data_IF_764843326866
#
_entry.id   IF_764843326866
#
_cell.length_a   1.000
_cell.length_b   1.000
_cell.length_c   1.000
_cell.angle_alpha   90.00
_cell.angle_beta   90.00
_cell.angle_gamma   90.00
#
_symmetry.space_group_name_H-M   'P 1'
#
loop_
_entity.id
_entity.type
_entity.pdbx_description
1 polymer ?
#
# COMPACT_ATOMS: atom_id res chain seq x y z
N UNK A 1 0.61 -14.37 -18.66
CA UNK A 1 1.09 -15.87 -18.34
C UNK A 1 1.27 -16.45 -17.22
N UNK A 2 1.09 -16.86 -16.32
CA UNK A 2 1.31 -17.31 -14.80
C UNK A 2 2.20 -17.47 -14.85
N UNK A 3 2.93 -17.08 -13.64
CA UNK A 3 4.75 -17.83 -13.48
C UNK A 3 4.44 -19.24 -13.15
N UNK A 4 4.94 -20.09 -13.75
CA UNK A 4 5.29 -21.38 -13.44
C UNK A 4 5.50 -22.20 -11.80
N UNK A 5 4.68 -22.91 -11.66
CA UNK A 5 5.66 -23.21 -10.04
C UNK A 5 7.64 -23.85 -9.94
N UNK A 6 8.10 -24.18 -11.37
CA UNK A 6 8.75 -24.88 -12.07
C UNK A 6 9.48 -24.02 -13.11
N UNK A 7 9.86 -23.14 -12.93
CA UNK A 7 10.22 -22.31 -14.24
C UNK A 7 12.09 -22.64 -14.76
N UNK A 8 12.24 -22.15 -16.15
CA UNK A 8 13.94 -21.90 -16.55
C UNK A 8 14.10 -21.21 -16.34
N UNK A 9 15.09 -21.18 -16.64
CA UNK A 9 16.18 -19.77 -16.88
C UNK A 9 15.71 -19.29 -18.02
N UNK A 10 15.64 -19.57 -19.15
CA UNK A 10 14.82 -18.66 -20.42
C UNK A 10 13.50 -18.11 -20.02
N UNK A 11 12.51 -19.31 -18.76
CA UNK A 11 11.57 -18.66 -18.71
C UNK A 11 11.03 -17.49 -18.07
N UNK A 12 12.27 -17.18 -16.91
CA UNK A 12 12.78 -16.05 -16.32
C UNK A 12 12.85 -14.86 -17.21
N UNK A 13 13.99 -15.27 -18.44
CA UNK A 13 14.14 -13.65 -18.77
C UNK A 13 12.82 -13.89 -19.76
N UNK A 14 12.30 -14.71 -20.21
CA UNK A 14 11.56 -13.99 -20.93
C UNK A 14 10.13 -13.11 -20.24
N UNK A 15 9.92 -13.55 -18.93
CA UNK A 15 9.09 -12.38 -17.98
C UNK A 15 9.99 -11.37 -17.87
N UNK A 16 11.05 -11.15 -17.33
CA UNK A 16 11.82 -9.78 -17.37
C UNK A 16 12.03 -9.10 -19.04
N UNK A 17 12.05 -10.02 -20.02
CA UNK A 17 12.39 -9.00 -21.18
C UNK A 17 10.70 -8.36 -21.50
N UNK A 18 9.17 -9.28 -21.33
CA UNK A 18 7.74 -8.70 -21.46
C UNK A 18 7.87 -7.21 -19.86
N UNK A 19 8.39 -7.13 -19.38
CA UNK A 19 8.37 -6.03 -18.39
C UNK A 19 7.93 -5.99 -17.23
N UNK A 20 8.26 -7.67 -16.95
CA UNK A 20 7.87 -7.87 -15.35
C UNK A 20 8.74 -7.31 -14.16
N UNK A 21 8.16 -6.53 -13.23
CA UNK A 21 8.89 -5.71 -12.43
C UNK A 21 9.53 -4.52 -12.81
N UNK A 22 9.09 -3.77 -13.70
CA UNK A 22 9.62 -2.72 -14.76
C UNK A 22 8.02 -2.08 -15.31
N UNK A 23 8.83 -0.55 -15.30
CA UNK A 23 7.87 0.62 -15.73
C UNK A 23 7.27 1.43 -14.12
N UNK A 24 6.60 2.49 -14.71
CA UNK A 24 5.83 3.62 -13.51
C UNK A 24 5.02 3.60 -13.82
N UNK A 25 3.92 4.47 -12.83
CA UNK A 25 2.77 4.38 -12.45
C UNK A 25 1.92 3.46 -13.56
N UNK A 26 0.89 4.32 -14.37
CA UNK A 26 -0.18 3.06 -14.64
C UNK A 26 0.85 1.83 -15.71
N UNK A 27 1.72 2.33 -15.92
CA UNK A 27 2.42 0.96 -16.98
C UNK A 27 3.51 0.09 -15.75
N UNK A 28 3.52 0.47 -14.40
CA UNK A 28 4.29 -0.72 -14.03
C UNK A 28 3.52 -1.78 -13.79
N UNK A 29 4.54 -2.67 -13.99
CA UNK A 29 3.68 -4.16 -13.37
C UNK A 29 4.38 -4.87 -12.38
N UNK A 30 4.22 -5.31 -11.60
CA UNK A 30 4.61 -5.67 -10.40
C UNK A 30 5.39 -7.45 -10.57
N UNK A 31 6.52 -8.34 -10.09
CA UNK A 31 7.00 -9.20 -10.53
C UNK A 31 6.22 -10.40 -9.67
N UNK A 32 5.57 -10.48 -8.77
CA UNK A 32 5.15 -11.74 -8.15
C UNK A 32 3.45 -10.85 -8.15
N UNK A 33 2.04 -11.59 -8.79
CA UNK A 33 0.95 -11.87 -8.56
C UNK A 33 0.58 -12.02 -7.72
N UNK A 34 -0.39 -11.64 -6.78
CA UNK A 34 -1.12 -12.81 -5.82
C UNK A 34 -1.80 -14.10 -5.93
N UNK A 35 -1.90 -14.43 -7.54
CA UNK A 35 -2.02 -15.98 -8.05
C UNK A 35 -0.32 -16.64 -8.26
N UNK A 36 0.58 -15.80 -8.00
CA UNK A 36 1.97 -16.53 -8.15
C UNK A 36 2.44 -16.65 -7.24
N UNK A 37 2.03 -16.41 -5.81
CA UNK A 37 2.28 -16.85 -4.51
C UNK A 37 1.44 -17.29 -3.51
N UNK A 38 1.61 -18.50 -3.27
CA UNK A 38 0.82 -19.50 -2.31
C UNK A 38 0.58 -18.49 -0.93
N UNK A 39 -0.52 -17.85 -1.25
CA UNK A 39 -0.60 -17.14 0.51
C UNK A 39 -0.86 -17.98 1.72
N UNK A 40 -0.01 -17.40 2.74
CA UNK A 40 -0.04 -17.77 4.44
C UNK A 40 -0.80 -17.11 5.08
N UNK A 41 -1.69 -15.92 4.51
CA UNK A 41 -2.87 -15.06 5.09
C UNK A 41 -3.56 -14.93 3.91
N UNK A 42 -4.53 -13.32 4.28
CA UNK A 42 -4.97 -12.47 3.19
C UNK A 42 -4.32 -12.21 1.87
N UNK A 43 -4.51 -12.06 0.74
CA UNK A 43 -3.82 -11.80 -0.07
C UNK A 43 -5.06 -10.29 -0.83
N UNK A 44 -4.14 -9.49 -1.56
CA UNK A 44 -5.41 -8.39 -1.29
C UNK A 44 -4.84 -7.57 -2.76
N UNK A 45 -6.82 -7.17 -3.96
CA UNK A 45 -6.00 -6.56 -4.93
C UNK A 45 -7.33 -5.56 -4.70
N UNK A 46 -6.36 -4.24 -5.39
CA UNK A 46 -6.70 -2.75 -5.02
C UNK A 46 -6.41 -1.85 -6.02
N UNK A 47 -7.86 -1.42 -6.55
CA UNK A 47 -7.26 -0.50 -7.88
C UNK A 47 -6.48 0.74 -6.71
N UNK A 48 -5.37 1.16 -7.77
CA UNK A 48 -5.08 2.52 -6.71
C UNK A 48 -5.41 3.64 -7.76
N UNK A 49 -5.38 4.76 -6.55
CA UNK A 49 -5.85 5.71 -6.58
C UNK A 49 -5.00 7.03 -7.59
N UNK A 50 -3.81 6.80 -7.30
CA UNK A 50 -2.63 7.40 -7.77
C UNK A 50 -1.78 7.05 -9.09
N UNK A 51 -2.21 6.10 -9.14
CA UNK A 51 -1.93 4.90 -10.55
C UNK A 51 -2.93 4.57 -11.30
N UNK A 52 -3.82 4.66 -10.85
CA UNK A 52 -4.68 3.91 -11.76
C UNK A 52 -4.83 2.78 -12.45
N UNK A 53 -4.16 1.59 -11.81
CA UNK A 53 -4.12 0.28 -11.55
C UNK A 53 -4.23 -0.47 -11.04
N UNK A 54 -4.71 -2.06 -11.19
CA UNK A 54 -4.68 -2.92 -9.80
C UNK A 54 -3.25 -3.11 -9.64
N UNK A 55 -3.28 -2.84 -8.13
CA UNK A 55 -1.71 -3.59 -7.39
C UNK A 55 -2.60 -5.01 -6.41
N UNK A 56 -1.06 -5.69 -6.05
CA UNK A 56 -1.37 -7.09 -5.54
C UNK A 56 -0.43 -7.01 -4.50
N UNK A 57 -0.95 -7.69 -3.55
CA UNK A 57 -0.42 -7.50 -2.20
C UNK A 57 -0.96 -9.21 -1.81
N UNK A 58 0.21 -9.36 -0.83
CA UNK A 58 0.55 -10.55 -0.56
C UNK A 58 0.00 -11.24 1.17
N UNK A 59 -0.10 -10.20 1.73
CA UNK A 59 -0.16 -9.76 3.21
C UNK A 59 -0.86 -8.77 3.96
N UNK A 60 -1.83 -8.94 4.73
CA UNK A 60 -2.55 -7.39 4.87
C UNK A 60 -1.61 -6.15 5.27
N UNK A 61 -0.18 -6.83 5.94
CA UNK A 61 0.54 -5.65 6.56
C UNK A 61 1.03 -4.71 5.51
N UNK A 62 1.37 -5.58 4.20
CA UNK A 62 1.74 -4.93 2.64
C UNK A 62 0.30 -3.45 2.56
N UNK A 63 -0.70 -4.27 2.19
CA UNK A 63 -1.80 -3.65 1.76
C UNK A 63 -2.04 -2.32 2.95
N UNK A 64 -2.01 -2.70 4.10
CA UNK A 64 -1.89 -1.48 5.32
C UNK A 64 -0.78 -0.52 4.73
N UNK A 65 0.60 -0.87 4.21
CA UNK A 65 1.45 0.18 4.09
C UNK A 65 1.16 1.03 2.64
N UNK A 66 0.47 0.07 1.93
CA UNK A 66 -0.38 0.92 0.79
C UNK A 66 -1.40 1.64 0.79
N UNK A 67 -1.72 2.10 1.41
CA UNK A 67 -3.11 2.68 2.30
C UNK A 67 -2.43 3.98 2.57
N UNK A 68 -1.58 3.99 4.03
CA UNK A 68 -0.83 4.77 4.16
C UNK A 68 0.01 5.46 3.29
N UNK A 69 0.64 4.96 1.94
CA UNK A 69 1.33 5.70 1.30
C UNK A 69 0.30 6.05 0.29
N UNK A 70 -0.38 5.55 -0.37
CA UNK A 70 -1.83 6.20 -1.08
C UNK A 70 -2.34 7.62 -0.12
N UNK A 71 -2.58 7.39 0.89
CA UNK A 71 -2.96 8.71 1.74
C UNK A 71 -1.51 9.69 1.77
N UNK A 72 -0.62 9.82 1.46
CA UNK A 72 0.29 9.94 1.63
C UNK A 72 0.67 11.69 0.40
N UNK A 73 0.29 12.96 0.70
CA UNK A 73 0.27 13.83 -0.08
C UNK A 73 2.18 13.43 -1.11
N UNK A 74 3.05 13.58 -0.37
CA UNK A 74 4.32 13.61 -0.85
C UNK A 74 4.57 12.02 -1.57
N UNK A 75 3.94 11.04 -1.60
CA UNK A 75 3.71 9.99 -2.88
C UNK A 75 3.21 10.25 -3.94
N UNK A 76 4.24 9.83 -4.81
CA UNK A 76 3.55 10.06 -6.57
C UNK A 76 3.23 8.66 -7.30
N UNK A 77 4.17 7.46 -6.70
CA UNK A 77 3.48 6.76 -7.33
C UNK A 77 4.29 5.23 -6.30
N UNK A 78 3.27 4.34 -6.71
CA UNK A 78 3.71 3.27 -5.36
C UNK A 78 3.86 1.94 -6.61
N UNK A 79 4.90 1.53 -6.15
CA UNK A 79 5.29 -0.16 -7.28
C UNK A 79 5.86 -1.14 -5.81
N UNK A 80 4.83 -2.68 -5.92
CA UNK A 80 4.33 -3.37 -4.77
C UNK A 80 5.66 -4.58 -5.58
N UNK A 81 6.13 -5.97 -5.53
CA UNK A 81 6.82 -6.55 -5.96
C UNK A 81 8.26 -6.39 -6.54
N UNK A 82 8.34 -5.31 -6.40
CA UNK A 82 9.73 -4.38 -7.20
C UNK A 82 10.67 -5.36 -7.68
N UNK A 83 11.06 -5.96 -8.94
CA UNK A 83 12.18 -6.73 -9.28
C UNK A 83 13.21 -6.42 -9.27
N UNK A 84 14.42 -6.45 -8.44
CA UNK A 84 15.79 -5.87 -8.20
C UNK A 84 16.48 -6.65 -9.65
N UNK A 85 16.78 -6.12 -10.41
CA UNK A 85 17.20 -5.66 -11.97
C UNK A 85 18.73 -5.06 -12.04
N UNK A 86 19.40 -5.30 -12.58
CA UNK A 86 19.25 -6.60 -13.51
C UNK A 86 19.25 -8.25 -12.65
N UNK A 87 18.97 -8.93 -13.14
CA UNK A 87 18.69 -10.60 -12.73
C UNK A 87 20.03 -11.46 -12.06
N UNK A 88 20.93 -10.76 -12.73
CA UNK A 88 22.01 -11.65 -11.86
C UNK A 88 23.08 -10.60 -10.85
N UNK A 89 22.65 -9.57 -10.58
CA UNK A 89 23.41 -8.60 -9.71
C UNK A 89 23.05 -9.51 -8.31
N UNK A 90 21.36 -9.41 -7.93
CA UNK A 90 21.55 -9.99 -6.50
C UNK A 90 22.33 -11.79 -6.19
N UNK A 91 22.38 -12.07 -7.24
CA UNK A 91 23.52 -13.72 -7.50
C UNK A 91 24.92 -13.12 -7.07
N UNK A 92 25.83 -12.34 -7.56
CA UNK A 92 26.40 -12.00 -7.36
C UNK A 92 26.95 -11.42 -6.22
N UNK A 93 25.75 -10.42 -5.57
CA UNK A 93 25.53 -10.07 -4.02
C UNK A 93 26.11 -11.26 -3.19
N UNK A 94 24.67 -12.54 -3.27
CA UNK A 94 24.85 -13.59 -2.73
C UNK A 94 26.36 -14.23 -2.66
N UNK A 95 26.86 -14.15 -3.35
CA UNK A 95 28.19 -14.98 -4.01
C UNK A 95 28.98 -13.89 -2.84
N UNK A 96 29.45 -13.08 -3.24
CA UNK A 96 30.30 -11.93 -2.59
C UNK A 96 30.02 -12.40 -0.74
N UNK A 97 28.83 -12.33 -0.78
CA UNK A 97 28.94 -12.38 0.99
C UNK A 97 28.50 -14.17 1.28
N UNK A 98 28.69 -15.03 0.57
CA UNK A 98 29.05 -16.43 1.37
C UNK A 98 27.73 -16.85 1.22
N UNK A 99 26.08 -16.24 0.51
CA UNK A 99 25.04 -16.42 1.00
C UNK A 99 24.30 -17.58 -0.24
N UNK A 100 23.52 -18.51 -0.05
CA UNK A 100 23.08 -19.30 -0.99
C UNK A 100 22.15 -18.33 -1.81
N UNK A 101 22.22 -18.04 -2.88
CA UNK A 101 20.83 -17.53 -3.72
C UNK A 101 19.60 -18.17 -3.37
N UNK A 102 18.49 -17.73 -3.33
CA UNK A 102 17.46 -17.81 -3.33
C UNK A 102 17.22 -18.31 -4.81
N UNK A 103 15.53 -19.58 -4.17
CA UNK A 103 15.70 -20.60 -5.91
C UNK A 103 14.24 -20.84 -5.91
N UNK A 104 13.59 -20.79 -7.38
CA UNK A 104 12.30 -21.24 -7.36
C UNK A 104 12.14 -22.45 -6.76
N UNK A 105 11.01 -22.58 -5.95
CA UNK A 105 10.78 -24.01 -5.64
C UNK A 105 10.84 -25.44 -6.25
N UNK A 106 11.33 -26.18 -5.76
CA UNK A 106 12.12 -27.98 -6.84
C UNK A 106 12.36 -27.43 -8.00
N UNK A 107 13.45 -26.33 -8.27
CA UNK A 107 14.60 -25.54 -9.36
C UNK A 107 15.67 -25.69 -8.81
N UNK A 108 16.63 -25.81 -9.42
CA UNK A 108 17.91 -24.67 -9.55
C UNK A 108 18.04 -23.26 -9.94
N UNK A 109 16.86 -22.44 -10.54
CA UNK A 109 16.61 -21.79 -10.86
C UNK A 109 16.15 -20.61 -9.91
N UNK A 110 17.53 -19.60 -9.93
CA UNK A 110 17.52 -17.96 -8.93
C UNK A 110 16.20 -17.92 -9.29
N UNK A 111 15.82 -17.16 -8.10
CA UNK A 111 14.73 -16.64 -7.95
C UNK A 111 15.03 -14.56 -8.12
N UNK A 112 13.97 -14.13 -9.15
CA UNK A 112 14.02 -12.41 -9.05
C UNK A 112 13.78 -12.39 -8.02
N UNK A 113 14.61 -11.36 -7.01
CA UNK A 113 14.18 -10.86 -5.79
C UNK A 113 13.86 -10.05 -6.00
N UNK A 114 12.58 -9.45 -5.56
CA UNK A 114 11.76 -8.16 -4.81
C UNK A 114 11.43 -7.33 -3.83
N UNK A 115 11.54 -6.40 -3.46
CA UNK A 115 11.30 -5.52 -2.95
C UNK A 115 9.63 -5.01 -2.77
N UNK A 116 8.95 -5.45 -1.29
CA UNK A 116 7.91 -5.58 -0.82
C UNK A 116 7.08 -4.06 -1.92
N UNK A 117 7.40 -2.93 -1.30
CA UNK A 117 7.14 -1.43 -1.70
C UNK A 117 7.85 -1.26 -2.12
N UNK A 118 8.32 -0.44 -3.07
CA UNK A 118 9.38 0.77 -3.90
C UNK A 118 8.22 2.01 -4.18
N UNK A 119 8.43 3.13 -2.98
CA UNK A 119 7.70 4.30 -3.41
C UNK A 119 8.36 5.74 -3.85
N UNK A 120 7.91 6.43 -5.00
CA UNK A 120 8.64 7.62 -5.28
C UNK A 120 8.08 9.10 -5.10
N UNK A 121 8.78 9.41 -4.50
CA UNK A 121 8.30 10.63 -3.96
C UNK A 121 8.07 12.34 -4.74
N UNK A 122 6.99 12.54 -4.43
CA UNK A 122 7.02 14.74 -5.11
C UNK A 122 8.48 15.03 -5.40
N UNK A 123 9.59 14.69 -4.66
CA UNK A 123 10.94 15.28 -4.63
C UNK A 123 11.26 14.44 -6.18
N UNK A 124 11.07 13.25 -6.07
CA UNK A 124 11.62 12.22 -7.38
C UNK A 124 12.51 11.24 -6.48
N UNK A 125 12.00 11.19 -5.48
CA UNK A 125 13.01 10.53 -4.48
C UNK A 125 12.55 8.91 -4.45
N UNK A 126 13.66 7.70 -4.31
CA UNK A 126 12.79 6.42 -4.32
C UNK A 126 12.82 6.55 -2.46
N UNK A 127 11.99 5.71 -2.10
CA UNK A 127 11.94 5.40 -0.41
C UNK A 127 11.56 3.55 -0.70
N UNK A 128 12.34 2.73 0.13
CA UNK A 128 12.20 1.11 -0.15
C UNK A 128 11.72 0.59 1.04
N UNK A 129 10.37 -0.02 1.07
CA UNK A 129 9.75 -0.85 2.30
C UNK A 129 9.90 -2.39 1.85
N UNK A 130 10.87 -3.15 2.99
CA UNK A 130 11.01 -4.63 2.99
C UNK A 130 9.73 -4.71 4.23
N UNK A 131 8.81 -5.50 3.98
CA UNK A 131 7.42 -5.69 4.93
C UNK A 131 7.58 -7.03 5.46
N UNK A 132 7.53 -6.82 6.83
CA UNK A 132 7.77 -8.20 7.60
C UNK A 132 7.07 -7.97 8.91
N UNK A 133 6.10 -8.81 9.26
CA UNK A 133 6.18 -8.46 11.04
C UNK A 133 6.45 -8.55 12.08
N UNK A 134 6.19 -7.68 13.04
CA UNK A 134 7.01 -7.22 14.13
C UNK A 134 7.35 -9.09 15.05
N UNK A 135 6.75 -9.85 15.00
CA UNK A 135 7.17 -10.99 15.73
C UNK A 135 7.86 -11.66 14.96
N UNK A 136 8.61 -11.79 13.33
CA UNK A 136 9.37 -12.23 12.80
C UNK A 136 10.75 -11.56 12.67
N UNK A 137 10.67 -9.74 12.82
CA UNK A 137 12.14 -9.28 12.64
C UNK A 137 12.27 -9.23 14.32
N UNK A 138 11.45 -9.18 15.49
CA UNK A 138 11.89 -9.18 16.76
C UNK A 138 11.65 -10.34 17.87
N UNK A 139 11.69 -11.48 16.83
CA UNK A 139 12.29 -12.92 16.98
C UNK A 139 13.66 -12.84 18.00
N UNK A 140 13.67 -13.96 19.27
CA UNK A 140 14.61 -13.99 19.97
C UNK A 140 16.07 -14.67 18.90
N UNK A 141 15.41 -15.20 18.07
CA UNK A 141 16.39 -16.14 17.25
C UNK A 141 15.78 -16.15 16.29
N UNK A 142 15.87 -14.88 15.33
CA UNK A 142 15.61 -14.67 14.01
C UNK A 142 15.81 -15.88 12.84
N UNK A 143 15.23 -16.13 11.82
CA UNK A 143 15.86 -17.36 11.03
C UNK A 143 16.95 -16.40 10.23
N UNK A 144 18.04 -17.05 10.44
CA UNK A 144 19.14 -17.08 9.49
C UNK A 144 19.31 -16.77 7.95
N UNK A 145 18.07 -17.44 7.68
CA UNK A 145 17.93 -17.64 5.92
C UNK A 145 16.95 -16.22 5.49
N UNK A 146 16.35 -15.94 6.52
CA UNK A 146 15.94 -14.63 6.58
C UNK A 146 16.76 -13.19 6.25
N UNK A 147 17.77 -13.19 7.01
CA UNK A 147 18.63 -12.09 7.43
C UNK A 147 19.70 -12.30 6.12
N UNK A 148 19.96 -13.40 5.66
CA UNK A 148 20.58 -13.44 4.54
C UNK A 148 19.86 -12.99 3.56
N UNK A 149 18.46 -13.25 2.92
CA UNK A 149 17.78 -12.64 1.98
C UNK A 149 17.67 -10.96 2.10
N UNK A 150 17.62 -10.50 3.66
CA UNK A 150 17.34 -9.14 3.59
C UNK A 150 19.03 -8.24 3.51
N UNK A 151 19.81 -9.32 3.68
CA UNK A 151 21.38 -8.34 3.31
C UNK A 151 21.51 -8.45 2.19
N UNK A 152 21.10 -9.29 1.05
CA UNK A 152 21.39 -9.06 -0.18
C UNK A 152 20.27 -7.71 -1.06
N UNK A 153 19.21 -8.30 -0.64
CA UNK A 153 18.03 -7.36 -0.79
C UNK A 153 18.72 -5.30 0.02
N UNK A 154 19.50 -5.29 0.46
CA UNK A 154 19.86 -3.94 1.43
C UNK A 154 21.29 -3.77 0.73
N UNK A 155 21.97 -4.76 0.62
CA UNK A 155 23.18 -4.33 -0.64
C UNK A 155 22.78 -3.94 -1.79
N UNK A 156 21.97 -4.46 -2.28
CA UNK A 156 21.70 -3.59 -3.76
C UNK A 156 20.80 -2.18 -3.67
N UNK A 157 19.88 -2.18 -2.80
CA UNK A 157 19.85 -0.86 -2.49
C UNK A 157 20.48 0.38 -2.36
N UNK A 158 22.18 -0.24 -1.56
CA UNK A 158 22.87 0.63 -0.87
C UNK A 158 23.56 1.01 -1.99
N UNK A 159 24.40 0.15 -3.16
CA UNK A 159 24.86 0.08 -4.08
C UNK A 159 24.46 1.27 -5.04
N UNK A 160 22.90 1.61 -4.90
CA UNK A 160 22.39 2.39 -5.68
C UNK A 160 22.26 3.68 -5.04
N UNK A 161 22.73 4.30 -3.69
CA UNK A 161 22.42 5.36 -2.53
C UNK A 161 21.40 5.27 -2.65
N UNK A 162 20.08 4.24 -2.35
CA UNK A 162 18.62 4.56 -2.42
C UNK A 162 18.48 3.70 -0.92
N UNK A 163 17.80 4.44 -0.02
CA UNK A 163 17.62 4.45 1.56
C UNK A 163 16.63 3.03 1.56
N UNK A 164 17.14 1.91 2.04
CA UNK A 164 16.53 0.19 2.34
C UNK A 164 16.00 0.69 4.04
N UNK A 165 14.61 0.36 3.74
CA UNK A 165 14.27 -0.08 5.68
C UNK A 165 13.17 -1.05 5.94
N UNK A 166 13.43 -1.60 6.65
CA UNK A 166 12.53 -2.86 7.18
C UNK A 166 11.73 -2.15 8.20
N UNK A 167 10.10 -2.18 7.47
CA UNK A 167 9.26 -1.54 7.68
C UNK A 167 8.11 -3.05 8.53
N UNK A 168 7.57 -2.57 9.59
CA UNK A 168 6.68 -3.57 10.75
C UNK A 168 4.80 -2.94 10.74
N UNK A 169 4.25 -3.84 11.09
CA UNK A 169 2.89 -3.20 11.22
C UNK A 169 2.88 -1.89 12.76
N UNK A 170 4.28 -2.02 13.03
CA UNK A 170 4.71 -1.38 14.37
C UNK A 170 5.16 0.61 13.55
N UNK A 171 4.99 0.29 12.36
CA UNK A 171 5.75 1.63 11.89
C UNK A 171 4.22 2.70 11.22
N UNK A 172 3.45 2.16 10.81
CA UNK A 172 2.28 2.27 10.85
C UNK A 172 1.15 2.01 11.93
N UNK A 173 0.10 3.07 12.03
CA UNK A 173 -1.11 3.20 12.46
C UNK A 173 -2.08 1.93 12.24
N UNK A 174 -2.21 0.86 12.15
CA UNK A 174 -3.18 0.31 11.61
C UNK A 174 -4.57 0.73 11.81
N UNK A 175 -4.84 1.51 13.12
CA UNK A 175 -6.52 2.22 13.27
C UNK A 175 -6.33 3.32 11.81
N UNK A 176 -5.48 4.37 11.71
CA UNK A 176 -5.47 4.82 10.55
C UNK A 176 -5.39 4.16 9.23
N UNK A 177 -4.53 3.19 9.05
CA UNK A 177 -5.17 2.79 7.90
C UNK A 177 -5.84 1.78 7.56
N UNK A 178 -7.02 1.06 8.85
CA UNK A 178 -8.40 0.46 8.48
C UNK A 178 -9.46 2.18 8.47
N UNK A 179 -9.43 3.20 8.94
CA UNK A 179 -10.14 4.07 8.72
C UNK A 179 -10.20 4.47 6.98
N UNK A 180 -8.46 5.16 6.64
CA UNK A 180 -8.84 5.10 5.65
C UNK A 180 -8.94 4.44 4.19
N UNK A 181 -9.22 2.93 4.88
CA UNK A 181 -9.35 1.72 4.02
C UNK A 181 -11.28 1.69 3.92
N UNK A 182 -11.78 2.02 5.00
CA UNK A 182 -13.12 1.98 5.02
C UNK A 182 -13.67 3.27 4.15
N UNK A 183 -13.33 4.22 4.47
CA UNK A 183 -13.50 5.72 3.85
C UNK A 183 -13.14 6.08 2.10
N UNK A 184 -12.06 4.80 1.97
CA UNK A 184 -11.42 5.08 0.58
C UNK A 184 -12.66 4.05 -0.41
N UNK A 185 -13.79 3.74 -0.04
CA UNK A 185 -14.77 3.41 -0.99
C UNK A 185 -15.26 4.23 -1.54
N UNK A 186 -15.77 5.23 -0.80
CA UNK A 186 -16.07 6.34 -1.79
C UNK A 186 -15.52 6.87 -2.74
N UNK A 187 -13.81 6.84 -2.57
CA UNK A 187 -13.03 6.99 -3.71
C UNK A 187 -13.50 6.26 -5.11
N UNK A 188 -13.53 5.13 -5.27
CA UNK A 188 -13.84 4.54 -6.22
C UNK A 188 -14.94 4.02 -6.79
N UNK A 189 -16.01 4.70 -6.25
CA UNK A 189 -17.50 4.52 -6.29
C UNK A 189 -17.70 6.00 -7.39
N UNK A 190 -17.27 5.19 -8.63
CA UNK A 190 -17.94 6.28 -9.74
C UNK A 190 -19.46 6.24 -9.73
N UNK A 191 -20.09 5.89 -9.35
CA UNK A 191 -21.80 5.91 -9.72
C UNK A 191 -22.41 7.01 -8.81
N UNK A 192 -21.46 7.44 -7.68
CA UNK A 192 -21.67 8.61 -6.92
C UNK A 192 -20.97 9.82 -7.20
N UNK A 193 -20.11 9.95 -8.70
CA UNK A 193 -19.48 11.14 -8.38
C UNK A 193 -20.38 12.78 -9.42
N UNK A 194 -21.54 12.38 -9.20
CA UNK A 194 -22.22 13.21 -9.21
C UNK A 194 -22.28 14.27 -7.81
N UNK A 195 -22.14 13.37 -6.45
CA UNK A 195 -21.76 14.24 -5.52
C UNK A 195 -20.88 15.20 -4.92
N UNK A 196 -19.60 14.93 -6.19
CA UNK A 196 -18.31 16.00 -5.94
C UNK A 196 -18.98 17.28 -6.12
N UNK A 197 -20.05 17.64 -7.17
CA UNK A 197 -20.57 19.19 -6.83
C UNK A 197 -20.79 19.64 -4.80
N UNK A 198 -21.16 18.82 -4.23
CA UNK A 198 -21.70 19.09 -2.74
C UNK A 198 -20.35 19.31 -1.94
N UNK A 199 -19.16 18.56 -2.09
CA UNK A 199 -18.29 18.54 -1.12
C UNK A 199 -17.72 19.90 -1.05
N UNK A 200 -17.87 21.23 -0.93
CA UNK A 200 -17.66 22.54 -0.71
C UNK A 200 -18.40 22.83 0.21
N UNK A 201 -19.77 22.46 -0.04
CA UNK A 201 -20.87 22.97 0.83
C UNK A 201 -20.71 22.04 1.99
N UNK A 202 -20.65 21.02 1.61
CA UNK A 202 -20.48 19.52 2.70
C UNK A 202 -19.22 19.93 4.33
N UNK A 203 -18.59 20.68 3.74
CA UNK A 203 -16.73 20.84 3.77
C UNK A 203 -17.40 22.12 4.91
N UNK A 204 -18.14 22.80 4.23
CA UNK A 204 -18.45 24.45 5.41
C UNK A 204 -19.39 23.80 6.13
N UNK A 205 -20.51 23.03 5.80
CA UNK A 205 -21.52 22.74 6.79
C UNK A 205 -20.78 21.88 8.00
N UNK A 206 -20.24 20.97 7.59
CA UNK A 206 -19.61 19.74 8.71
C UNK A 206 -19.51 20.37 10.21
N UNK A 207 -18.37 21.16 10.23
CA UNK A 207 -18.05 21.72 11.36
C UNK A 207 -18.98 22.86 12.03
N UNK A 208 -19.97 22.88 11.30
CA UNK A 208 -21.26 23.60 12.41
C UNK A 208 -22.25 22.88 12.46
N UNK A 209 -22.00 21.73 12.39
CA UNK A 209 -23.36 20.95 12.75
C UNK A 209 -22.30 19.99 13.65
N UNK A 210 -20.67 19.82 13.90
CA UNK A 210 -20.13 19.45 14.57
C UNK A 210 -20.38 19.56 16.22
N UNK A 211 -19.79 18.55 16.93
CA UNK A 211 -20.17 18.84 18.24
C UNK A 211 -19.71 17.62 19.01
N UNK A 212 -18.82 17.85 19.94
CA UNK A 212 -17.79 16.53 21.10
C UNK A 212 -18.89 15.23 21.55
N UNK A 213 -19.77 15.24 21.67
CA UNK A 213 -20.86 14.33 21.92
C UNK A 213 -21.65 13.65 20.59
N UNK A 214 -21.72 14.31 19.97
CA UNK A 214 -22.66 14.52 19.06
C UNK A 214 -22.18 12.75 17.65
N UNK A 215 -22.63 12.13 17.32
CA UNK A 215 -22.04 10.39 16.99
C UNK A 215 -21.63 11.26 15.30
N UNK A 216 -21.32 10.60 14.49
CA UNK A 216 -20.94 10.56 13.12
C UNK A 216 -22.50 10.78 11.94
N UNK A 217 -23.05 9.09 12.60
CA UNK A 217 -24.75 10.02 11.86
C UNK A 217 -25.26 10.87 11.64
N UNK A 218 -25.71 11.52 13.48
CA UNK A 218 -26.21 12.65 13.45
C UNK A 218 -25.91 13.90 12.94
N UNK A 219 -24.63 13.71 12.79
CA UNK A 219 -23.76 15.19 11.82
C UNK A 219 -24.18 14.72 10.45
N UNK A 220 -23.86 13.83 9.80
CA UNK A 220 -24.25 13.73 8.54
C UNK A 220 -25.58 14.06 8.58
N UNK A 221 -26.59 13.30 9.08
CA UNK A 221 -28.22 13.59 8.99
C UNK A 221 -28.84 15.02 9.01
N UNK A 222 -27.71 16.00 10.21
CA UNK A 222 -28.10 17.38 9.66
C UNK A 222 -27.24 18.35 8.43
N UNK A 223 -26.22 18.05 8.31
CA UNK A 223 -25.91 18.22 7.10
C UNK A 223 -26.58 17.63 5.70
N UNK A 224 -27.14 16.72 5.93
CA UNK A 224 -27.87 16.34 4.63
C UNK A 224 -29.50 17.02 4.64
N UNK A 225 -29.91 17.40 5.69
CA UNK A 225 -31.36 17.91 5.80
C UNK A 225 -30.77 19.61 5.38
N UNK A 226 -29.59 19.67 5.35
CA UNK A 226 -29.25 21.49 4.21
C UNK A 226 -28.61 20.89 2.98
N UNK A 227 -28.30 20.23 2.61
CA UNK A 227 -27.84 19.51 1.24
C UNK A 227 -28.97 18.67 0.20
N UNK A 228 -30.31 18.69 0.75
CA UNK A 228 -31.49 17.43 0.39
C UNK A 228 -30.68 16.09 0.00
N UNK A 229 -29.99 15.64 0.94
CA UNK A 229 -29.34 14.42 0.90
C UNK A 229 -29.15 13.41 2.02
N UNK A 230 -29.63 12.01 1.99
CA UNK A 230 -29.35 11.06 2.76
C UNK A 230 -28.29 10.82 3.31
N UNK A 231 -28.70 10.58 4.48
CA UNK A 231 -27.24 9.70 5.57
C UNK A 231 -26.48 9.28 4.49
N UNK A 232 -26.08 8.16 4.12
CA UNK A 232 -25.39 7.16 2.87
C UNK A 232 -25.24 8.12 2.23
N UNK A 233 -25.61 9.30 1.15
CA UNK A 233 -24.75 10.03 0.52
C UNK A 233 -23.66 11.18 0.84
N UNK A 234 -24.06 11.77 2.52
CA UNK A 234 -22.98 12.38 2.63
C UNK A 234 -21.88 11.51 3.19
N UNK A 235 -22.02 10.40 3.87
CA UNK A 235 -21.47 9.39 4.13
C UNK A 235 -20.33 9.32 2.94
N UNK A 236 -20.74 9.27 1.65
CA UNK A 236 -19.81 9.08 0.79
C UNK A 236 -19.03 10.22 0.26
N UNK A 237 -19.73 11.59 0.52
CA UNK A 237 -18.90 12.66 0.73
C UNK A 237 -18.10 13.12 1.67
N UNK A 238 -18.43 12.32 2.57
CA UNK A 238 -17.63 12.26 4.22
C UNK A 238 -16.09 11.71 3.75
N UNK A 239 -16.33 10.62 3.26
CA UNK A 239 -14.76 9.84 2.89
C UNK A 239 -14.32 10.61 1.86
N UNK A 240 -14.64 11.17 0.82
CA UNK A 240 -13.93 11.71 -0.15
C UNK A 240 -13.10 13.65 0.24
N UNK A 241 -14.38 13.78 1.04
CA UNK A 241 -13.63 14.98 1.76
C UNK A 241 -12.31 14.50 2.81
N UNK A 242 -12.58 13.26 3.48
CA UNK A 242 -11.18 12.82 4.51
C UNK A 242 -10.05 12.53 3.25
N UNK A 243 -10.21 11.85 2.30
CA UNK A 243 -9.35 11.59 1.29
C UNK A 243 -8.77 12.52 0.74
N UNK A 244 -9.86 13.64 0.30
CA UNK A 244 -8.91 15.15 -0.57
C UNK A 244 -7.99 15.41 0.66
N UNK A 245 -7.93 15.13 2.16
CA UNK A 245 -8.00 16.43 2.67
C UNK A 245 -8.40 17.67 3.04
N UNK A 246 -9.88 17.82 2.49
CA UNK A 246 -10.85 18.64 2.54
C UNK A 246 -11.28 19.40 3.80
N UNK A 247 -11.42 17.56 4.86
CA UNK A 247 -12.23 17.51 6.08
C UNK A 247 -10.79 16.67 6.53
N UNK A 248 -10.05 17.85 7.87
CA UNK A 248 -9.41 16.84 8.43
C UNK A 248 -9.91 16.18 9.66
N UNK A 249 -9.58 15.14 10.39
CA UNK A 249 -10.06 14.06 11.42
C UNK A 249 -9.05 13.48 12.37
N UNK A 250 -8.95 13.03 13.35
CA UNK A 250 -8.49 12.40 13.87
C UNK A 250 -8.47 10.88 13.33
N UNK A 251 -7.73 10.41 12.30
CA UNK A 251 -7.64 9.14 11.97
C UNK A 251 -7.07 8.68 12.60
N UNK A 252 -6.24 8.37 14.17
CA UNK A 252 -5.60 7.41 15.13
C UNK A 252 -7.01 7.05 15.87
N UNK A 253 -8.21 7.36 16.13
CA UNK A 253 -9.19 6.87 16.44
C UNK A 253 -9.95 6.34 15.60
N UNK A 254 -10.59 5.22 16.16
CA UNK A 254 -11.51 4.41 15.21
C UNK A 254 -12.67 5.28 15.00
N UNK A 255 -12.99 4.93 13.64
CA UNK A 255 -14.26 5.81 12.88
C UNK A 255 -15.42 5.20 12.45
N UNK A 256 -16.83 5.06 13.33
CA UNK A 256 -17.59 4.58 13.92
C UNK A 256 -18.91 5.38 13.43
N UNK A 257 -20.19 4.76 12.77
CA UNK A 257 -21.26 5.45 12.94
C UNK A 257 -21.87 6.21 13.80
N UNK A 258 -21.79 5.33 15.08
CA UNK A 258 -22.95 5.53 16.08
C UNK A 258 -21.38 6.38 17.25
N UNK A 259 -20.38 6.98 17.19
CA UNK A 259 -19.10 7.03 17.92
C UNK A 259 -19.11 8.71 17.48
N UNK A 260 -18.72 9.31 18.46
CA UNK A 260 -18.04 10.97 17.83
C UNK A 260 -16.94 10.85 17.43
N UNK A 261 -16.57 11.55 16.18
CA UNK A 261 -15.41 12.09 15.12
C UNK A 261 -14.99 13.17 15.83
N UNK A 262 -13.60 13.02 15.97
CA UNK A 262 -12.81 14.08 16.11
C UNK A 262 -11.94 14.55 15.10
N UNK A 263 -12.53 16.42 15.62
CA UNK A 263 -11.72 17.26 14.07
C UNK A 263 -10.54 17.55 14.69
N UNK A 264 -9.82 17.48 13.93
CA UNK A 264 -7.71 17.88 14.01
C UNK A 264 -8.22 19.39 13.75
N UNK A 265 -8.15 20.01 14.82
CA UNK A 265 -8.10 21.66 14.54
C UNK A 265 -6.82 22.09 14.63
N UNK A 266 -6.89 22.75 12.86
CA UNK A 266 -6.24 23.32 12.36
C UNK A 266 -5.47 24.35 13.24
#
# INVERSE_FOLDING_TARGET
MRKSSKPTYELVRKWIKRGDGQGEGRAYRPFFHVRDVPSLGRSTMVHGLKTNRTHHYLSDIEFYHHICAEFCPDVVDIREQYALLPWEETQTIATQFGIIHPRYPGTQVPIVMTSDIVLTTTKNTLVVFCIKPSAVVDAASPSPRMLEKLSIEKEFWRRRGIAWTISTERRISLVRARNLTNLRISMVSRELDWLNGFIAEFVALFPLFWGPHKNLDQILADVGKELDLPVKECFCIFGRAVWLRLLTIDLEVPIDHFSPVRLIQS
#
